data_IF_767834457845
#
_entry.id   IF_767834457845
#
_cell.length_a   1.000
_cell.length_b   1.000
_cell.length_c   1.000
_cell.angle_alpha   90.00
_cell.angle_beta   90.00
_cell.angle_gamma   90.00
#
_symmetry.space_group_name_H-M   'P 1'
#
loop_
_entity.id
_entity.type
_entity.pdbx_description
1 polymer ?
#
# COMPACT_ATOMS: atom_id res chain seq x y z
N UNK A 1 -3.54 -15.55 8.96
CA UNK A 1 -4.43 -14.73 8.09
C UNK A 1 -5.01 -13.06 8.55
N UNK A 2 -4.41 -11.79 7.69
CA UNK A 2 -4.11 -10.66 8.82
C UNK A 2 -6.41 -10.52 8.11
N UNK A 3 -7.16 -9.94 8.57
CA UNK A 3 -8.23 -10.00 8.74
C UNK A 3 -8.53 -8.43 7.83
N UNK A 4 -8.58 -8.43 7.21
CA UNK A 4 -8.91 -6.74 6.48
C UNK A 4 -10.68 -6.92 5.87
N UNK A 5 -10.95 -5.59 6.13
CA UNK A 5 -12.20 -5.38 5.63
C UNK A 5 -12.49 -5.47 4.01
N UNK A 6 -11.67 -5.00 3.11
CA UNK A 6 -11.25 -4.92 1.93
C UNK A 6 -10.01 -3.87 1.28
N UNK A 7 -9.99 -3.14 0.14
CA UNK A 7 -9.33 -2.37 0.13
C UNK A 7 -9.47 -1.16 -0.36
N UNK A 8 -9.07 0.15 -0.19
CA UNK A 8 -9.69 1.28 -0.98
C UNK A 8 -9.09 1.86 -1.86
N UNK A 9 -9.03 2.28 -3.11
CA UNK A 9 -7.96 3.21 -4.41
C UNK A 9 -7.57 4.63 -2.95
N UNK A 10 -6.58 4.61 -2.92
CA UNK A 10 -6.33 5.78 -2.43
C UNK A 10 -5.22 6.47 -4.06
N UNK A 11 -5.33 7.66 -4.00
CA UNK A 11 -4.53 8.55 -4.52
C UNK A 11 -2.99 8.33 -4.10
N UNK A 12 -2.03 8.56 -4.88
CA UNK A 12 -0.55 8.41 -4.22
C UNK A 12 0.45 9.16 -3.41
N UNK A 13 -0.39 10.68 -3.37
CA UNK A 13 -0.48 11.33 -2.99
C UNK A 13 -0.84 11.08 -0.75
N UNK A 14 -1.28 10.28 -0.90
CA UNK A 14 -2.37 10.21 0.21
C UNK A 14 -2.19 8.48 1.21
N UNK A 15 -0.59 8.18 0.26
CA UNK A 15 -0.13 6.85 1.12
C UNK A 15 0.78 7.32 1.83
N UNK A 16 1.15 6.61 2.58
CA UNK A 16 2.38 6.81 3.57
C UNK A 16 2.70 5.89 3.67
N UNK A 17 4.41 5.43 4.21
CA UNK A 17 5.22 4.25 4.71
C UNK A 17 4.24 3.65 5.88
N UNK A 18 4.18 2.59 5.58
CA UNK A 18 3.59 1.61 6.56
C UNK A 18 2.25 0.87 6.33
N UNK A 19 1.60 1.98 5.60
CA UNK A 19 0.12 1.13 4.96
C UNK A 19 0.63 -0.03 4.42
N UNK A 20 -0.60 -1.04 4.63
CA UNK A 20 -0.68 -1.75 3.97
C UNK A 20 -1.36 -1.80 2.02
N UNK A 21 -0.78 -1.77 1.17
CA UNK A 21 -1.34 -2.13 -0.16
C UNK A 21 -1.49 -3.44 -0.68
N UNK A 22 -2.61 -4.09 -1.59
CA UNK A 22 -2.40 -4.77 -2.63
C UNK A 22 -2.05 -4.54 -3.68
N UNK A 23 -0.97 -5.31 -4.77
CA UNK A 23 -0.87 -5.58 -6.14
C UNK A 23 -0.81 -6.61 -6.16
N UNK A 24 -1.58 -7.14 -7.84
CA UNK A 24 -1.61 -8.38 -7.81
C UNK A 24 -2.09 -9.64 -7.15
N UNK A 25 -2.75 -9.51 -6.20
CA UNK A 25 -3.91 -9.99 -5.12
C UNK A 25 -2.46 -10.40 -3.83
N UNK A 26 -1.64 -9.91 -4.05
CA UNK A 26 -0.49 -10.30 -2.89
C UNK A 26 -0.63 -8.58 -1.95
N UNK A 27 -0.63 -8.76 -0.87
CA UNK A 27 -0.31 -7.59 0.75
C UNK A 27 1.25 -7.50 0.50
N UNK A 28 1.54 -6.38 0.28
CA UNK A 28 2.61 -5.55 0.58
C UNK A 28 2.91 -4.72 1.55
N UNK A 29 3.67 -4.19 1.93
CA UNK A 29 4.10 -2.96 3.04
C UNK A 29 4.40 -1.85 2.29
N UNK A 30 3.86 -0.61 2.40
CA UNK A 30 4.33 0.53 1.70
C UNK A 30 6.27 1.00 2.61
N UNK A 31 6.71 0.83 1.86
CA UNK A 31 8.17 1.42 2.52
C UNK A 31 8.83 2.25 2.67
N UNK A 32 8.24 3.22 1.11
CA UNK A 32 8.59 4.47 0.95
C UNK A 32 7.43 4.67 -0.17
N UNK A 33 7.36 6.40 -0.31
CA UNK A 33 6.70 7.10 -1.20
C UNK A 33 7.58 8.22 -1.65
N UNK A 34 7.99 8.22 -2.72
CA UNK A 34 8.87 9.16 -3.32
C UNK A 34 7.98 10.49 -4.33
N UNK A 35 7.62 11.75 -4.00
CA UNK A 35 6.34 12.25 -4.79
C UNK A 35 6.44 12.43 -5.66
N UNK A 36 8.19 13.29 -5.76
CA UNK A 36 8.62 14.17 -6.58
C UNK A 36 8.98 13.14 -8.28
N UNK A 37 9.28 11.82 -7.97
CA UNK A 37 9.43 10.85 -8.81
C UNK A 37 8.47 9.97 -9.11
N UNK A 38 7.39 10.32 -8.76
CA UNK A 38 6.15 9.63 -8.57
C UNK A 38 6.21 7.85 -8.25
N UNK A 39 7.13 7.55 -7.13
CA UNK A 39 7.24 6.35 -7.26
C UNK A 39 6.60 5.95 -5.75
N UNK A 40 6.31 4.38 -5.65
CA UNK A 40 6.24 3.88 -4.39
C UNK A 40 6.69 2.37 -4.00
N UNK A 41 7.29 2.43 -3.49
CA UNK A 41 7.84 1.09 -2.43
C UNK A 41 7.07 0.35 -1.85
N UNK A 42 6.78 -0.70 -2.68
CA UNK A 42 6.03 -2.23 -1.45
C UNK A 42 7.48 -3.16 -1.39
N UNK A 43 7.34 -3.60 -0.05
CA UNK A 43 8.12 -4.61 0.30
C UNK A 43 7.04 -5.91 0.80
N UNK A 44 7.73 -6.90 0.73
CA UNK A 44 7.57 -8.13 1.94
C UNK A 44 8.91 -8.38 2.24
N UNK A 45 9.14 -9.64 3.30
CA UNK A 45 10.00 -10.31 3.30
C UNK A 45 10.99 -10.99 2.16
N UNK A 46 10.07 -11.03 1.22
CA UNK A 46 10.84 -11.93 0.24
C UNK A 46 11.23 -10.82 -1.11
N UNK A 47 10.44 -9.87 -1.51
CA UNK A 47 10.85 -9.24 -2.58
C UNK A 47 10.23 -7.70 -2.01
N UNK A 48 10.98 -6.64 -2.83
CA UNK A 48 10.65 -4.90 -2.90
C UNK A 48 10.55 -5.10 -4.35
N UNK A 49 9.31 -4.36 -4.99
CA UNK A 49 8.71 -3.54 -6.15
C UNK A 49 8.63 -2.66 -6.27
N UNK A 50 8.68 -1.75 -7.06
CA UNK A 50 8.36 0.05 -7.66
C UNK A 50 7.18 0.03 -8.01
N UNK A 51 6.03 0.53 -8.05
CA UNK A 51 5.26 1.46 -8.84
C UNK A 51 5.30 2.33 -9.23
N UNK A 52 4.98 3.13 -10.13
CA UNK A 52 4.65 4.49 -10.58
C UNK A 52 3.16 5.07 -10.60
N UNK A 53 2.15 3.81 -9.98
CA UNK A 53 0.89 4.36 -10.42
C UNK A 53 0.54 5.14 -9.58
N UNK A 54 -0.40 5.94 -10.39
CA UNK A 54 -1.48 6.84 -9.72
C UNK A 54 -2.13 6.60 -8.74
N UNK A 55 -2.91 5.56 -8.39
CA UNK A 55 -3.40 5.09 -7.59
C UNK A 55 -3.33 4.21 -7.27
N UNK A 56 -3.30 3.69 -5.14
CA UNK A 56 -2.87 2.47 -4.75
C UNK A 56 -3.84 1.86 -4.31
N UNK A 57 -4.30 0.91 -4.16
CA UNK A 57 -5.19 -0.56 -3.64
C UNK A 57 -4.63 -0.36 -1.95
N UNK A 58 -5.26 0.19 -1.03
CA UNK A 58 -4.69 0.23 0.59
C UNK A 58 -5.91 -0.96 1.07
N UNK A 59 -5.13 -2.01 2.36
CA UNK A 59 -6.01 -2.46 2.79
C UNK A 59 -6.83 -1.51 4.17
N UNK A 60 -7.76 -2.26 4.19
CA UNK A 60 -8.56 -1.32 5.22
C UNK A 60 -8.77 -2.47 6.80
N UNK A 61 -8.51 -1.68 7.81
CA UNK A 61 -8.84 -2.25 9.19
C UNK A 61 -10.86 -2.90 9.41
N UNK A 62 -11.27 -3.50 10.00
CA UNK A 62 -12.28 -3.17 10.54
C UNK A 62 -13.40 -1.94 10.98
N UNK A 63 -12.78 -0.65 10.58
CA UNK A 63 -13.02 0.76 11.39
C UNK A 63 -13.04 1.19 9.99
N UNK A 64 -12.55 0.69 8.92
CA UNK A 64 -12.47 1.63 7.26
C UNK A 64 -10.83 2.46 7.44
N UNK A 65 -10.52 2.25 8.34
CA UNK A 65 -8.88 3.05 8.08
C UNK A 65 -8.04 2.11 7.67
N UNK A 66 -7.16 2.92 7.03
CA UNK A 66 -6.11 2.08 6.36
C UNK A 66 -5.28 1.17 7.49
N UNK A 67 -4.70 -0.01 7.07
CA UNK A 67 -4.07 -0.85 8.17
C UNK A 67 -2.65 -0.32 7.68
N UNK A 68 -1.53 -0.02 8.80
CA UNK A 68 -0.83 0.37 9.90
C UNK A 68 0.24 -0.60 10.51
N UNK A 69 1.62 -1.01 9.44
CA UNK A 69 2.14 -2.19 9.81
C UNK A 69 3.85 -1.41 10.04
#
# INVERSE_FOLDING_TARGET
MMSHYGTTPLIRQCVTPGMMAMHEGRTYRVSAVIQERKWVYLHTDAEIIRLSDCVIDVLLDGHGNPIQH
#
